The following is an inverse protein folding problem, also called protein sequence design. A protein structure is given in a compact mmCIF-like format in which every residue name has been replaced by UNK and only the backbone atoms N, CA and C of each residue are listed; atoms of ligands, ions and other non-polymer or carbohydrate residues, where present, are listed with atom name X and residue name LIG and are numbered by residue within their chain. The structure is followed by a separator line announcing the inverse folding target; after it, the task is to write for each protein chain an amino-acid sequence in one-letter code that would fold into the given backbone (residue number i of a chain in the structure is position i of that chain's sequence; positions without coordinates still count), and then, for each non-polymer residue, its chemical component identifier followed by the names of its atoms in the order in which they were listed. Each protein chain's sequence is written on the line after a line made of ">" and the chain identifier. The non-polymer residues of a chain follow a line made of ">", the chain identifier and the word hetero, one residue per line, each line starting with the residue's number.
data_IF_722202075401
#
_entry.id   IF_722202075401
#
_cell.length_a   1.000
_cell.length_b   1.000
_cell.length_c   1.000
_cell.angle_alpha   90.00
_cell.angle_beta   90.00
_cell.angle_gamma   90.00
#
_symmetry.space_group_name_H-M   'P 1'
#
loop_
_entity.id
_entity.type
_entity.pdbx_description
1 polymer ?
#
# COMPACT_ATOMS: atom_id res chain seq x y z
N UNK A 1 -32.90 36.43 4.24
CA UNK A 1 -32.43 34.46 4.32
C UNK A 1 -32.66 33.74 5.04
N UNK A 2 -33.64 33.10 4.77
CA UNK A 2 -34.33 32.45 5.62
C UNK A 2 -33.73 31.11 6.30
N UNK A 3 -34.67 31.24 7.78
CA UNK A 3 -34.17 30.12 8.72
C UNK A 3 -33.41 28.51 8.50
N UNK A 4 -34.13 28.69 7.14
CA UNK A 4 -34.03 27.00 6.06
C UNK A 4 -32.27 27.24 5.29
N UNK A 5 -31.98 28.67 5.00
CA UNK A 5 -30.85 28.77 4.70
C UNK A 5 -29.43 28.61 5.65
N UNK A 6 -29.94 29.32 7.33
CA UNK A 6 -29.30 29.54 8.30
C UNK A 6 -28.62 28.35 8.74
N UNK A 7 -30.25 27.18 8.63
CA UNK A 7 -29.50 25.35 9.36
C UNK A 7 -28.95 24.31 8.03
N UNK A 8 -29.13 24.94 6.81
CA UNK A 8 -28.29 24.29 5.93
C UNK A 8 -26.40 24.52 6.26
N UNK A 9 -26.21 25.75 6.38
CA UNK A 9 -24.93 26.36 6.18
C UNK A 9 -24.19 25.81 7.76
N UNK A 10 -25.29 25.92 8.84
CA UNK A 10 -24.58 25.28 10.18
C UNK A 10 -24.63 23.37 10.21
N UNK A 11 -24.75 22.79 9.42
CA UNK A 11 -24.93 21.35 8.85
C UNK A 11 -23.86 20.86 8.30
N UNK A 12 -23.73 21.91 6.79
CA UNK A 12 -22.43 21.76 6.10
C UNK A 12 -20.94 22.28 6.92
N UNK A 13 -21.37 23.57 7.99
CA UNK A 13 -20.39 23.28 8.74
C UNK A 13 -19.60 22.58 9.93
N UNK A 14 -20.93 21.92 10.44
CA UNK A 14 -20.82 20.55 11.39
C UNK A 14 -20.18 20.01 10.52
N UNK A 15 -20.73 19.01 9.73
CA UNK A 15 -20.04 17.96 8.77
C UNK A 15 -18.80 18.22 8.02
N UNK A 16 -18.24 19.67 8.09
CA UNK A 16 -16.89 19.65 7.80
C UNK A 16 -15.77 19.82 9.25
N UNK A 17 -16.34 20.44 10.27
CA UNK A 17 -15.80 19.97 11.53
C UNK A 17 -15.73 18.65 12.02
N UNK A 18 -17.02 18.05 11.62
CA UNK A 18 -16.47 16.44 12.09
C UNK A 18 -15.75 15.62 11.52
N UNK A 19 -15.42 16.37 10.00
CA UNK A 19 -14.16 15.30 9.04
C UNK A 19 -12.67 15.72 10.03
N UNK A 20 -12.64 16.99 10.71
CA UNK A 20 -11.62 17.37 11.02
C UNK A 20 -10.97 16.60 12.24
N UNK A 21 -10.30 15.22 11.61
CA UNK A 21 -9.43 14.58 12.64
C UNK A 21 -7.87 15.00 12.10
N UNK A 22 -7.90 15.78 12.95
CA UNK A 22 -6.65 16.77 12.86
C UNK A 22 -5.38 15.97 12.05
N UNK A 23 -5.50 15.18 11.45
CA UNK A 23 -3.94 14.72 10.80
C UNK A 23 -2.78 15.05 10.84
N UNK A 24 -2.22 14.04 12.16
CA UNK A 24 -0.68 14.45 12.28
C UNK A 24 0.07 13.80 11.27
N UNK A 25 1.11 15.09 11.26
CA UNK A 25 2.02 14.92 10.13
C UNK A 25 3.46 15.06 10.72
N UNK A 26 4.05 13.75 10.76
CA UNK A 26 5.51 13.25 10.85
C UNK A 26 6.43 13.03 9.64
N UNK A 27 7.50 13.67 10.43
CA UNK A 27 9.30 14.08 9.53
C UNK A 27 9.27 12.53 9.30
N UNK A 28 10.54 12.86 8.48
CA UNK A 28 11.47 11.52 7.76
C UNK A 28 11.68 10.78 8.78
N UNK A 29 11.43 9.31 8.62
CA UNK A 29 12.05 8.70 9.57
C UNK A 29 12.85 7.56 9.07
N UNK A 30 14.08 7.04 9.33
CA UNK A 30 15.11 5.76 9.57
C UNK A 30 15.38 5.06 10.40
N UNK A 31 14.42 3.95 10.80
CA UNK A 31 14.28 2.87 11.26
C UNK A 31 15.46 1.85 11.54
N UNK A 32 16.09 1.69 12.50
CA UNK A 32 17.01 0.38 12.31
C UNK A 32 17.18 -0.31 13.50
N UNK A 33 17.77 -1.90 13.30
CA UNK A 33 18.53 -2.63 14.35
C UNK A 33 17.14 -2.89 15.32
N UNK A 34 15.96 -2.00 15.62
CA UNK A 34 15.06 -2.65 16.58
C UNK A 34 13.76 -2.13 16.66
N UNK A 35 12.83 -2.47 17.01
CA UNK A 35 11.06 -2.04 16.80
C UNK A 35 11.09 -1.05 17.71
N UNK A 36 11.80 -0.23 18.86
CA UNK A 36 11.04 0.62 19.47
C UNK A 36 10.81 1.83 19.09
N UNK A 37 11.71 2.29 17.63
CA UNK A 37 11.40 3.40 17.17
C UNK A 37 10.38 3.31 15.92
N UNK A 38 9.44 2.07 16.13
CA UNK A 38 8.28 1.98 14.69
C UNK A 38 7.66 2.65 15.85
N UNK A 39 7.28 2.88 17.56
CA UNK A 39 6.28 3.57 17.95
C UNK A 39 5.75 5.20 17.67
N UNK A 40 7.10 5.75 17.22
CA UNK A 40 7.18 7.16 16.04
C UNK A 40 5.98 6.80 15.20
N UNK A 41 5.68 5.86 14.84
CA UNK A 41 4.86 6.17 13.52
C UNK A 41 2.57 5.64 14.27
N UNK A 42 2.98 5.50 15.82
CA UNK A 42 1.62 5.43 16.24
C UNK A 42 0.51 6.37 16.08
N UNK A 43 0.74 7.58 15.78
CA UNK A 43 -0.18 8.89 15.40
C UNK A 43 0.10 9.58 14.23
N UNK A 44 1.10 9.26 13.23
CA UNK A 44 1.50 9.41 12.40
C UNK A 44 0.19 8.99 11.08
N UNK A 45 -0.24 10.50 10.60
CA UNK A 45 -1.34 10.14 9.37
C UNK A 45 -0.52 10.13 8.09
N UNK A 46 0.13 11.27 8.11
CA UNK A 46 1.06 11.68 6.55
C UNK A 46 2.73 11.51 7.38
N UNK A 47 3.03 11.60 6.50
CA UNK A 47 5.11 10.93 6.26
C UNK A 47 5.16 12.11 5.84
N UNK A 48 5.56 13.86 6.21
CA UNK A 48 6.39 14.23 5.39
C UNK A 48 7.44 14.29 5.18
N UNK A 49 7.98 13.00 3.88
CA UNK A 49 9.44 13.25 4.08
C UNK A 49 9.28 10.96 3.45
N UNK A 50 10.87 10.32 3.94
CA UNK A 50 10.84 8.99 3.89
C UNK A 50 10.42 8.15 4.62
N UNK A 51 10.13 7.06 4.72
CA UNK A 51 10.60 5.75 5.60
C UNK A 51 11.05 4.93 5.11
N UNK A 52 12.36 4.54 6.07
CA UNK A 52 13.04 3.29 5.80
C UNK A 52 13.02 2.92 7.16
N UNK A 53 12.66 0.79 6.33
CA UNK A 53 12.80 0.40 8.15
C UNK A 53 14.06 -0.96 7.32
N UNK A 54 14.97 -0.63 7.96
CA UNK A 54 16.40 -1.42 7.55
C UNK A 54 16.92 -2.53 8.51
N UNK A 55 17.90 -3.30 8.10
CA UNK A 55 18.73 -3.76 9.06
C UNK A 55 18.77 -4.43 10.74
N UNK A 56 16.95 -4.94 10.49
CA UNK A 56 16.86 -5.80 11.90
C UNK A 56 16.76 -7.45 11.76
N UNK A 57 17.95 -7.52 11.93
CA UNK A 57 17.89 -9.30 12.01
C UNK A 57 17.88 -9.73 13.37
N UNK A 58 17.58 -9.17 14.27
CA UNK A 58 16.98 -10.10 15.18
C UNK A 58 15.66 -10.11 15.60
N UNK A 59 14.88 -9.38 14.70
CA UNK A 59 13.71 -9.31 14.88
C UNK A 59 12.89 -10.83 14.47
N UNK A 60 11.58 -11.41 14.98
CA UNK A 60 11.11 -12.69 14.66
C UNK A 60 9.66 -11.98 13.93
N UNK A 61 8.89 -12.94 13.40
CA UNK A 61 7.43 -13.03 13.21
C UNK A 61 6.21 -12.52 14.61
N UNK A 62 7.23 -12.66 15.58
CA UNK A 62 5.90 -12.56 16.79
C UNK A 62 6.06 -11.10 17.45
N UNK A 63 7.09 -10.99 16.64
CA UNK A 63 7.27 -8.95 17.28
C UNK A 63 6.33 -8.51 16.45
N UNK A 64 5.97 -8.78 15.43
CA UNK A 64 5.30 -8.17 14.34
C UNK A 64 3.10 -8.48 14.14
N UNK A 65 3.47 -9.30 14.81
CA UNK A 65 1.58 -9.73 15.13
C UNK A 65 0.91 -8.72 15.36
N UNK A 66 1.68 -8.18 16.36
CA UNK A 66 0.59 -7.28 17.10
C UNK A 66 1.08 -5.66 17.01
N UNK A 67 1.57 -5.45 15.78
CA UNK A 67 2.12 -4.15 15.07
C UNK A 67 1.15 -3.46 13.97
N UNK A 68 1.01 -2.52 14.13
CA UNK A 68 -0.59 -1.94 13.48
C UNK A 68 0.16 -0.91 13.55
N UNK A 69 -0.10 0.24 12.20
CA UNK A 69 -0.24 1.88 11.85
C UNK A 69 -1.04 2.37 11.17
N UNK A 70 -1.97 1.47 11.48
CA UNK A 70 -3.69 1.87 10.54
C UNK A 70 -3.84 3.83 10.57
N UNK A 71 -3.14 4.66 10.99
CA UNK A 71 -3.31 6.21 10.79
C UNK A 71 -2.85 6.55 9.62
N UNK A 72 -1.35 5.67 9.30
CA UNK A 72 -0.92 6.19 7.98
C UNK A 72 -1.59 5.88 6.98
N UNK A 73 -1.60 7.00 6.16
CA UNK A 73 -2.34 7.32 4.94
C UNK A 73 -1.45 7.64 4.06
N UNK A 74 -0.57 8.18 4.19
CA UNK A 74 0.18 8.93 3.18
C UNK A 74 1.55 9.21 3.37
N UNK A 75 2.62 8.56 2.55
CA UNK A 75 3.88 9.09 2.42
C UNK A 75 4.35 9.54 1.31
N UNK A 76 5.05 11.03 1.89
CA UNK A 76 5.47 12.56 0.20
C UNK A 76 6.46 11.98 -0.28
N UNK A 77 7.71 11.22 0.03
CA UNK A 77 8.79 10.93 -0.54
C UNK A 77 8.73 9.46 -1.29
N UNK A 78 9.30 8.48 -0.29
CA UNK A 78 8.95 6.94 -0.58
C UNK A 78 9.61 6.08 0.55
N UNK A 79 9.01 4.82 0.29
CA UNK A 79 9.08 3.85 1.30
C UNK A 79 10.31 3.04 0.70
N UNK A 80 10.95 2.64 1.45
CA UNK A 80 12.31 1.72 1.61
C UNK A 80 12.03 0.51 2.75
N UNK A 81 12.13 -0.99 2.52
CA UNK A 81 12.29 -1.97 3.12
C UNK A 81 13.61 -2.89 2.92
N UNK A 82 14.30 -2.94 3.94
CA UNK A 82 15.64 -3.52 3.67
C UNK A 82 16.01 -4.71 4.72
N UNK A 83 16.35 -5.79 4.71
CA UNK A 83 16.77 -6.71 5.72
C UNK A 83 15.98 -6.79 6.74
N UNK A 84 14.54 -6.78 6.94
CA UNK A 84 13.94 -6.88 8.21
C UNK A 84 13.27 -7.91 8.40
N UNK A 85 13.86 -8.76 9.41
CA UNK A 85 13.51 -9.93 9.00
C UNK A 85 12.80 -10.29 9.75
N UNK A 86 11.80 -11.49 9.69
CA UNK A 86 10.58 -11.95 10.82
C UNK A 86 9.30 -11.53 9.89
N UNK A 87 9.67 -10.26 9.26
CA UNK A 87 8.60 -9.60 8.77
C UNK A 87 7.67 -10.06 7.65
N UNK A 88 6.30 -10.98 7.39
CA UNK A 88 5.66 -11.55 6.63
C UNK A 88 4.77 -11.30 5.78
N UNK A 89 4.11 -9.84 6.03
CA UNK A 89 3.36 -9.27 5.36
C UNK A 89 2.89 -7.49 5.79
N UNK A 90 3.08 -7.06 5.25
CA UNK A 90 2.79 -5.67 5.73
C UNK A 90 1.11 -5.21 5.64
N UNK A 91 0.19 -5.99 5.23
CA UNK A 91 -1.23 -6.03 5.28
C UNK A 91 -1.33 -5.65 7.03
N UNK A 92 -0.85 -6.11 8.06
CA UNK A 92 -1.32 -5.62 9.41
C UNK A 92 -0.56 -4.20 9.66
N UNK A 93 0.66 -4.27 9.22
CA UNK A 93 1.35 -2.93 9.66
C UNK A 93 0.79 -1.82 8.76
N UNK A 94 0.69 -1.57 7.75
CA UNK A 94 0.52 -0.58 7.32
C UNK A 94 -1.07 -0.90 6.15
N UNK A 95 -1.65 -0.96 7.01
CA UNK A 95 -3.22 -1.16 5.94
C UNK A 95 -3.90 -0.28 5.58
N UNK A 96 -3.76 0.88 5.98
CA UNK A 96 -4.67 1.95 5.16
C UNK A 96 -3.73 2.89 4.56
N UNK A 97 -2.26 2.41 4.11
CA UNK A 97 -1.28 3.28 3.39
C UNK A 97 -1.75 3.35 1.58
N UNK A 98 -2.37 4.71 1.82
CA UNK A 98 -3.02 4.75 0.14
C UNK A 98 -2.61 5.60 -1.06
N UNK A 99 -1.49 6.12 -0.78
CA UNK A 99 -0.33 6.41 -1.54
C UNK A 99 0.73 7.32 -1.04
N UNK A 100 2.30 7.24 -1.88
CA UNK A 100 3.33 7.16 -1.83
C UNK A 100 3.07 8.80 -3.48
N UNK A 101 3.96 9.72 -2.44
CA UNK A 101 4.03 10.48 -3.91
C UNK A 101 5.22 10.68 -4.48
N UNK A 102 6.63 10.06 -4.36
CA UNK A 102 7.65 9.94 -4.83
C UNK A 102 7.85 11.60 -5.23
N UNK A 103 7.70 12.69 -4.36
CA UNK A 103 8.17 13.68 -4.10
C UNK A 103 9.97 14.27 -4.18
N UNK A 104 10.55 13.20 -3.27
CA UNK A 104 11.86 12.48 -3.14
C UNK A 104 11.77 11.50 -3.73
N UNK A 105 13.12 10.66 -4.64
CA UNK A 105 12.79 9.16 -4.78
C UNK A 105 14.15 8.85 -3.83
N UNK A 106 14.17 7.35 -3.83
CA UNK A 106 15.37 7.03 -3.02
C UNK A 106 15.98 6.31 -5.05
N UNK A 107 17.01 6.96 -5.52
CA UNK A 107 17.10 6.53 -7.21
C UNK A 107 16.45 7.19 -7.48
N UNK A 108 15.59 6.30 -8.54
CA UNK A 108 14.19 6.62 -9.06
C UNK A 108 12.92 6.12 -8.52
N UNK A 109 13.00 5.13 -7.63
CA UNK A 109 12.17 4.67 -6.49
C UNK A 109 11.69 5.07 -5.52
N UNK A 110 10.46 5.13 -5.59
CA UNK A 110 9.20 5.00 -5.20
C UNK A 110 9.13 4.21 -3.69
N UNK A 111 9.16 2.69 -4.60
CA UNK A 111 8.50 1.81 -3.27
C UNK A 111 9.67 0.78 -3.42
N UNK A 112 10.84 0.74 -2.31
CA UNK A 112 11.87 -0.33 -2.43
C UNK A 112 11.46 -1.30 -2.11
N UNK A 113 11.28 -2.25 -1.69
CA UNK A 113 11.42 -3.76 -1.16
C UNK A 113 12.78 -4.64 -1.62
N UNK A 114 13.78 -4.92 -0.58
CA UNK A 114 15.12 -5.54 -1.05
C UNK A 114 15.30 -6.42 0.32
N UNK A 115 15.94 -7.52 -0.41
CA UNK A 115 16.21 -8.61 0.61
C UNK A 115 15.55 -8.70 1.97
N UNK A 116 14.03 -8.75 2.10
CA UNK A 116 13.17 -9.10 2.48
C UNK A 116 13.07 -10.55 2.91
N UNK A 117 14.33 -11.56 3.50
CA UNK A 117 14.24 -12.70 3.31
C UNK A 117 12.96 -13.46 3.95
N UNK A 118 11.95 -12.83 4.99
CA UNK A 118 10.53 -13.41 5.05
C UNK A 118 9.49 -13.36 4.75
N UNK A 119 9.48 -12.03 3.90
CA UNK A 119 8.27 -11.35 3.53
C UNK A 119 7.64 -12.67 2.55
N UNK A 120 6.31 -12.81 2.76
CA UNK A 120 5.70 -13.71 2.03
C UNK A 120 4.29 -12.99 0.64
N UNK A 121 4.30 -11.98 1.07
CA UNK A 121 3.16 -10.82 0.22
C UNK A 121 3.55 -9.70 0.65
N UNK A 122 3.52 -8.73 -0.15
CA UNK A 122 3.26 -7.40 0.18
C UNK A 122 2.27 -6.90 0.65
N UNK A 123 0.92 -7.15 0.71
CA UNK A 123 -0.13 -6.99 1.16
C UNK A 123 -0.85 -5.50 1.46
N UNK A 124 -0.19 -4.27 0.85
CA UNK A 124 -0.81 -2.97 0.85
C UNK A 124 -1.88 -2.81 -0.20
N UNK A 125 -2.91 -3.41 0.62
CA UNK A 125 -4.09 -3.68 -0.17
C UNK A 125 -4.95 -2.77 -0.29
N UNK A 126 -4.79 -1.21 0.56
CA UNK A 126 -5.16 -0.07 0.19
C UNK A 126 -4.38 0.93 -0.86
N UNK A 127 -3.35 0.43 -1.13
CA UNK A 127 -2.27 1.77 -1.92
C UNK A 127 -2.84 2.02 -3.17
N UNK A 128 -3.36 2.84 -3.38
CA UNK A 128 -4.15 3.43 -5.15
C UNK A 128 -3.20 4.05 -5.68
N UNK A 129 -2.02 4.84 -5.37
CA UNK A 129 -1.44 5.34 -6.06
C UNK A 129 -0.09 5.86 -5.60
N UNK A 130 0.80 5.28 -6.72
CA UNK A 130 2.10 6.16 -6.50
C UNK A 130 2.46 7.79 -7.43
N UNK A 131 2.14 8.49 -7.48
CA UNK A 131 2.20 9.70 -8.11
C UNK A 131 3.33 10.15 -9.32
N UNK A 132 4.33 9.40 -8.68
CA UNK A 132 6.09 9.54 -8.95
C UNK A 132 6.94 8.54 -8.76
N UNK A 133 7.72 8.06 -9.76
CA UNK A 133 9.16 7.17 -9.50
C UNK A 133 8.29 5.65 -9.37
N UNK A 134 9.59 4.57 -9.82
CA UNK A 134 9.23 3.29 -9.92
C UNK A 134 9.05 2.58 -8.54
N UNK A 135 8.69 1.09 -9.16
CA UNK A 135 9.25 -0.06 -8.04
C UNK A 135 9.75 -0.62 -8.40
N UNK A 136 10.77 -0.73 -7.12
CA UNK A 136 11.85 -1.72 -7.07
C UNK A 136 11.71 -3.02 -5.62
N UNK A 137 11.52 -4.15 -6.80
CA UNK A 137 11.25 -5.43 -5.92
C UNK A 137 12.65 -6.48 -5.93
N UNK A 138 13.08 -6.67 -5.45
CA UNK A 138 14.10 -7.30 -5.95
C UNK A 138 15.00 -8.22 -4.45
N UNK A 139 15.13 -9.80 -5.12
CA UNK A 139 15.67 -10.47 -4.14
C UNK A 139 15.27 -11.05 -2.92
N UNK A 140 13.58 -11.30 -2.88
CA UNK A 140 12.69 -11.48 -1.74
C UNK A 140 12.37 -13.02 -1.77
N UNK A 141 13.00 -13.84 -1.62
CA UNK A 141 13.45 -15.40 -1.69
C UNK A 141 11.85 -15.87 -1.33
N UNK A 142 11.24 -15.50 -0.33
CA UNK A 142 9.82 -15.63 -0.20
C UNK A 142 8.64 -15.18 -0.58
N UNK A 143 8.65 -13.66 -1.28
CA UNK A 143 7.54 -13.47 -1.76
C UNK A 143 7.09 -13.60 -3.03
N UNK A 144 5.59 -13.56 -2.91
CA UNK A 144 4.75 -14.04 -4.33
C UNK A 144 3.78 -13.44 -4.65
N UNK A 145 2.58 -13.56 -4.28
CA UNK A 145 1.48 -12.66 -5.15
C UNK A 145 2.37 -11.32 -6.02
N UNK A 146 3.18 -11.46 -6.58
CA UNK A 146 3.58 -10.40 -7.46
C UNK A 146 2.87 -10.84 -8.85
N UNK A 147 2.61 -11.30 -9.69
CA UNK A 147 1.84 -11.69 -10.76
C UNK A 147 0.37 -11.06 -10.55
N UNK A 148 -0.46 -11.36 -9.20
CA UNK A 148 -1.84 -10.82 -9.01
C UNK A 148 -1.72 -9.13 -9.02
N UNK A 149 -0.80 -8.54 -9.16
CA UNK A 149 -0.78 -7.13 -9.26
C UNK A 149 -0.69 -6.51 -10.20
N UNK A 150 -1.77 -5.89 -10.54
CA UNK A 150 -1.57 -4.74 -11.67
C UNK A 150 -0.90 -3.33 -10.99
N UNK A 151 0.19 -3.05 -11.44
CA UNK A 151 0.97 -2.22 -11.36
C UNK A 151 0.59 -0.97 -12.19
N UNK A 152 0.03 -1.04 -13.35
CA UNK A 152 -0.39 -0.23 -14.25
C UNK A 152 -1.96 0.50 -13.76
N UNK A 153 -2.44 -0.07 -12.86
CA UNK A 153 -3.80 0.56 -12.04
C UNK A 153 -2.87 1.56 -11.02
N UNK A 154 -1.76 1.52 -10.59
CA UNK A 154 -0.97 2.08 -9.32
C UNK A 154 -0.15 3.30 -9.80
N UNK A 155 0.56 3.04 -10.94
CA UNK A 155 1.41 3.87 -11.19
C UNK A 155 0.89 4.05 -12.89
N UNK A 156 1.39 5.71 -13.23
CA UNK A 156 0.85 5.84 -14.65
C UNK A 156 1.87 5.28 -15.63
N UNK A 157 2.91 4.98 -15.14
CA UNK A 157 4.00 4.27 -15.75
C UNK A 157 4.94 3.02 -14.93
N UNK A 158 5.25 2.17 -15.72
CA UNK A 158 5.00 1.07 -15.41
C UNK A 158 6.81 0.31 -15.66
N UNK A 159 7.10 1.21 -17.14
CA UNK A 159 8.61 0.62 -17.64
C UNK A 159 9.65 0.65 -17.12
N UNK A 160 9.52 1.36 -16.03
CA UNK A 160 11.19 1.51 -15.47
C UNK A 160 10.65 0.78 -13.58
N UNK A 161 9.81 -0.19 -13.43
CA UNK A 161 9.23 -0.94 -12.39
C UNK A 161 11.14 -2.60 -12.50
N UNK A 162 11.54 -2.28 -11.78
CA UNK A 162 12.74 -3.73 -11.48
C UNK A 162 12.37 -4.63 -10.68
N UNK A 163 11.59 -5.15 -10.96
CA UNK A 163 10.96 -6.66 -10.12
C UNK A 163 11.61 -7.72 -10.82
N UNK A 164 12.67 -8.35 -9.62
CA UNK A 164 13.25 -9.60 -10.14
C UNK A 164 13.53 -10.02 -8.64
N UNK A 165 14.42 -11.82 -9.39
CA UNK A 165 14.53 -12.63 -8.01
C UNK A 165 14.04 -12.90 -6.90
N UNK A 166 12.56 -12.75 -6.88
CA UNK A 166 11.68 -12.55 -5.77
C UNK A 166 11.38 -14.71 -6.18
N UNK A 167 10.36 -14.93 -5.04
CA UNK A 167 9.88 -16.75 -4.87
C UNK A 167 8.66 -16.33 -6.85
N UNK A 168 8.03 -15.34 -6.72
CA UNK A 168 7.72 -15.79 -7.79
C UNK A 168 8.00 -15.54 -9.46
N UNK A 169 9.35 -15.29 -9.82
CA UNK A 169 9.62 -15.40 -10.72
C UNK A 169 10.22 -17.03 -11.07
N UNK A 170 10.85 -17.72 -9.95
CA UNK A 170 10.32 -19.16 -9.86
C UNK A 170 9.74 -20.11 -10.56
N UNK A 171 8.58 -19.56 -10.51
CA UNK A 171 6.73 -20.60 -10.89
C UNK A 171 6.60 -21.35 -9.60
N UNK A 172 7.03 -21.11 -8.65
CA UNK A 172 7.03 -21.68 -7.04
C UNK A 172 5.74 -21.05 -6.52
N UNK A 173 5.14 -20.23 -6.65
CA UNK A 173 3.81 -19.49 -6.17
C UNK A 173 2.32 -19.86 -6.30
N UNK A 174 1.66 -20.59 -5.61
CA UNK A 174 0.54 -21.13 -5.62
C UNK A 174 -0.65 -19.95 -5.22
N UNK A 175 -0.54 -18.60 -5.81
CA UNK A 175 -1.62 -17.46 -5.63
C UNK A 175 -2.63 -17.85 -6.17
N UNK A 176 -3.63 -17.53 -4.63
CA UNK A 176 -4.97 -17.83 -4.60
C UNK A 176 -5.76 -16.86 -4.24
N UNK A 177 -6.02 -16.02 -5.33
CA UNK A 177 -7.41 -14.85 -4.64
C UNK A 177 -9.05 -15.06 -4.20
N UNK A 178 -8.96 -14.26 -3.54
CA UNK A 178 -10.41 -14.38 -2.45
C UNK A 178 -11.85 -14.85 -3.74
N UNK A 179 -12.04 -16.27 -2.99
CA UNK A 179 -13.18 -16.35 -3.77
C UNK A 179 -12.86 -17.60 -4.68
N UNK A 180 -12.00 -18.02 -4.83
CA UNK A 180 -11.31 -18.87 -5.60
C UNK A 180 -12.06 -20.42 -5.53
N UNK A 181 -11.76 -20.69 -4.70
CA UNK A 181 -11.75 -21.94 -3.61
C UNK A 181 -13.61 -22.15 -3.95
N UNK A 182 -14.18 -21.07 -3.85
CA UNK A 182 -15.95 -21.10 -3.93
C UNK A 182 -16.40 -21.20 -5.46
N UNK A 183 -15.49 -21.46 -6.64
CA UNK A 183 -15.62 -21.41 -8.20
C UNK A 183 -15.87 -20.58 -8.85
N UNK A 184 -15.38 -19.41 -8.28
CA UNK A 184 -15.40 -17.96 -8.59
C UNK A 184 -14.52 -17.12 -7.80
N UNK A 185 -13.65 -16.11 -8.44
CA UNK A 185 -13.53 -15.09 -7.61
C UNK A 185 -13.94 -13.81 -7.68
N UNK A 186 -13.72 -13.02 -6.29
CA UNK A 186 -14.38 -12.10 -5.91
C UNK A 186 -13.79 -10.36 -6.14
N UNK A 187 -12.86 -10.82 -7.04
CA UNK A 187 -12.01 -9.94 -6.95
C UNK A 187 -12.07 -9.17 -8.95
N UNK A 188 -11.24 -8.01 -8.83
CA UNK A 188 -11.50 -7.43 -10.04
C UNK A 188 -11.03 -8.07 -10.72
N UNK A 189 -10.99 -9.02 -12.56
CA UNK A 189 -10.02 -9.33 -13.07
C UNK A 189 -9.63 -7.96 -14.01
N UNK A 190 -8.07 -8.01 -14.26
CA UNK A 190 -7.86 -7.15 -15.33
C UNK A 190 -7.13 -7.93 -16.48
N UNK A 191 -6.91 -7.36 -18.02
CA UNK A 191 -6.53 -8.05 -19.04
C UNK A 191 -5.21 -7.71 -19.31
N UNK A 192 -4.49 -8.64 -19.09
CA UNK A 192 -2.79 -8.72 -19.86
C UNK A 192 -2.90 -9.64 -20.99
N UNK A 193 -2.32 -8.97 -22.25
CA UNK A 193 -1.96 -9.85 -23.63
C UNK A 193 -3.13 -10.92 -23.86
N UNK A 194 -4.72 -9.89 -23.84
CA UNK A 194 -5.90 -11.53 -23.68
C UNK A 194 -6.32 -12.65 -22.74
N UNK A 195 -5.26 -11.89 -21.63
CA UNK A 195 -5.70 -13.07 -20.41
C UNK A 195 -6.51 -12.41 -19.36
N UNK A 196 -7.30 -12.78 -18.84
CA UNK A 196 -7.87 -12.37 -17.83
C UNK A 196 -6.69 -12.85 -16.64
N UNK A 197 -6.55 -11.63 -15.56
CA UNK A 197 -6.23 -12.17 -14.52
C UNK A 197 -6.39 -11.80 -13.15
N UNK A 198 -6.78 -12.60 -11.80
CA UNK A 198 -7.34 -12.21 -10.62
C UNK A 198 -6.68 -11.36 -10.12
N UNK A 199 -7.19 -10.22 -9.78
CA UNK A 199 -5.92 -9.16 -9.02
C UNK A 199 -6.15 -9.00 -7.55
N UNK A 200 -5.17 -8.91 -7.09
CA UNK A 200 -5.15 -9.70 -5.44
C UNK A 200 -3.87 -9.38 -4.86
N UNK A 201 -3.92 -8.66 -3.65
CA UNK A 201 -2.68 -8.16 -3.02
C UNK A 201 -2.42 -9.73 -1.95
N UNK A 202 -3.43 -10.25 -1.32
CA UNK A 202 -3.24 -11.64 -0.46
C UNK A 202 -4.31 -12.68 -1.02
N UNK A 203 -4.26 -13.55 -0.07
CA UNK A 203 -5.62 -14.82 0.05
C UNK A 203 -7.11 -13.90 0.12
N UNK A 204 -6.81 -12.76 1.20
CA UNK A 204 -8.59 -12.56 1.54
C UNK A 204 -8.50 -10.98 1.00
N UNK A 205 -7.21 -10.39 0.04
CA UNK A 205 -7.58 -8.77 -0.01
C UNK A 205 -7.12 -8.48 -1.93
N UNK A 206 -8.79 -8.51 -2.25
CA UNK A 206 -8.20 -7.90 -3.78
C UNK A 206 -8.01 -6.45 -3.90
N UNK A 207 -6.89 -6.28 -5.45
CA UNK A 207 -7.10 -5.19 -5.71
C UNK A 207 -7.79 -4.14 -5.82
N UNK A 208 -7.89 -2.74 -5.33
CA UNK A 208 -9.06 -2.40 -5.92
C UNK A 208 -8.35 -1.15 -6.86
N UNK A 209 -9.38 -0.65 -7.54
CA UNK A 209 -9.20 -0.09 -8.88
C UNK A 209 -9.41 1.50 -8.52
N UNK A 210 -9.02 2.46 -8.61
CA UNK A 210 -9.17 3.96 -8.43
C UNK A 210 -10.31 4.12 -9.04
N UNK A 211 -10.72 3.69 -10.92
CA UNK A 211 -11.84 3.98 -11.95
C UNK A 211 -12.86 3.43 -10.95
N UNK A 212 -12.83 1.97 -10.44
CA UNK A 212 -13.60 1.70 -9.88
C UNK A 212 -14.47 2.42 -8.62
N UNK A 213 -13.82 3.45 -7.97
CA UNK A 213 -14.67 4.27 -6.67
C UNK A 213 -15.24 5.47 -7.57
N UNK A 214 -14.80 6.22 -8.78
CA UNK A 214 -14.87 7.04 -9.31
C UNK A 214 -16.88 6.57 -9.86
N UNK A 215 -16.91 5.42 -10.36
CA UNK A 215 -17.72 4.90 -10.86
C UNK A 215 -18.94 4.79 -9.79
N UNK A 216 -18.83 4.64 -8.80
CA UNK A 216 -19.69 4.31 -7.30
C UNK A 216 -19.74 6.28 -6.98
N UNK A 217 -19.49 7.02 -7.50
CA UNK A 217 -19.75 8.45 -7.40
C UNK A 217 -20.77 8.66 -8.49
N UNK A 218 -22.12 8.73 -8.25
CA UNK A 218 -23.42 10.15 -9.14
C UNK A 218 -23.20 10.49 -9.35
N UNK A 219 -22.62 11.23 -10.64
CA UNK A 219 -22.67 12.53 -11.48
C UNK A 219 -21.23 12.91 -12.02
N UNK A 220 -20.34 11.42 -12.04
CA UNK A 220 -18.80 12.10 -12.54
C UNK A 220 -18.93 11.09 -14.22
N UNK A 221 -19.89 12.02 -15.53
CA UNK A 221 -19.66 11.09 -16.50
C UNK A 221 -18.34 11.85 -16.96
N UNK A 222 -17.74 10.95 -17.48
CA UNK A 222 -16.25 11.56 -18.25
C UNK A 222 -17.35 11.85 -19.99
N UNK A 223 -16.66 12.98 -20.74
CA UNK A 223 -17.06 13.33 -22.17
C UNK A 223 -15.93 13.42 -22.60
#
# INVERSE_FOLDING_TARGET
>A
MGPRAAAVAVAVAAVLAACGGRAEICRSMDIRNNLTRLSLLENCTVIEGHLQILLMFKTKPEDFRELSFPKLTMITDYLLLFRVYGLESLKGLFPNLTVIRGTHLFFNYALVIFEMVHLKEIGLYNLMNITRGAVRIEKNNELCYLSTIDWSRILDSVEDNYIIANKDDKEECGDVCPGTVKGKSNCPPTVINGIFIERCWTHDRCQRDYYELIAVVPGFSFA
#
